data_IF_690925631976
#
_entry.id   IF_690925631976
#
_cell.length_a   1.000
_cell.length_b   1.000
_cell.length_c   1.000
_cell.angle_alpha   90.00
_cell.angle_beta   90.00
_cell.angle_gamma   90.00
#
_symmetry.space_group_name_H-M   'P 1'
#
loop_
_entity.id
_entity.type
_entity.pdbx_description
1 polymer ?
#
# COMPACT_ATOMS: atom_id res chain seq x y z
N UNK A 1 -22.28 8.66 6.11
CA UNK A 1 -23.19 8.29 7.73
C UNK A 1 -23.87 6.92 7.25
N UNK A 2 -24.23 7.35 6.03
CA UNK A 2 -25.72 5.87 5.56
C UNK A 2 -25.09 4.26 5.34
N UNK A 3 -24.28 4.01 5.65
CA UNK A 3 -23.72 2.43 6.18
C UNK A 3 -23.77 1.87 7.52
N UNK A 4 -23.80 2.66 8.62
CA UNK A 4 -23.83 2.26 9.66
C UNK A 4 -25.16 1.51 10.43
N UNK A 5 -26.04 1.28 9.39
CA UNK A 5 -27.17 -0.11 9.32
C UNK A 5 -26.81 -1.41 8.74
N UNK A 6 -25.80 -1.04 7.90
CA UNK A 6 -24.94 -2.53 7.43
C UNK A 6 -24.15 -2.92 8.11
N UNK A 7 -24.06 -2.41 9.66
CA UNK A 7 -23.10 -2.96 10.47
C UNK A 7 -23.53 -4.49 11.18
N UNK A 8 -22.96 -5.25 10.61
CA UNK A 8 -23.20 -6.67 11.17
C UNK A 8 -22.46 -7.23 11.82
N UNK A 9 -22.73 -7.64 13.32
CA UNK A 9 -21.50 -7.59 14.49
C UNK A 9 -20.59 -8.54 14.53
N UNK A 10 -20.34 -8.88 13.19
CA UNK A 10 -19.53 -10.14 12.61
C UNK A 10 -18.06 -9.45 13.30
N UNK A 11 -17.72 -8.33 13.25
CA UNK A 11 -16.06 -7.28 13.63
C UNK A 11 -16.36 -6.70 14.23
N UNK A 12 -15.20 -5.80 15.06
CA UNK A 12 -15.63 -4.96 16.13
C UNK A 12 -15.62 -3.32 14.87
N UNK A 13 -16.15 -2.43 15.80
CA UNK A 13 -16.90 -1.32 15.18
C UNK A 13 -15.86 -0.84 14.54
N UNK A 14 -14.53 -0.69 15.14
CA UNK A 14 -13.26 -0.14 14.92
C UNK A 14 -12.83 -0.80 13.50
N UNK A 15 -12.90 -2.10 13.00
CA UNK A 15 -12.12 -3.00 12.14
C UNK A 15 -13.44 -2.39 10.71
N UNK A 16 -14.49 -2.36 11.32
CA UNK A 16 -16.08 -2.29 9.93
C UNK A 16 -15.35 -0.48 9.71
N UNK A 17 -15.21 0.19 10.15
CA UNK A 17 -14.47 1.70 10.10
C UNK A 17 -13.72 1.79 9.18
N UNK A 18 -12.44 0.95 9.71
CA UNK A 18 -11.37 0.87 8.91
C UNK A 18 -11.43 0.03 7.72
N UNK A 19 -12.26 -0.46 7.16
CA UNK A 19 -12.72 -1.12 5.92
C UNK A 19 -13.19 0.18 5.18
N UNK A 20 -14.50 0.85 6.14
CA UNK A 20 -14.55 1.60 5.03
C UNK A 20 -13.91 2.75 4.62
N UNK A 21 -13.31 3.61 5.29
CA UNK A 21 -12.12 4.66 4.90
C UNK A 21 -11.28 3.91 3.77
N UNK A 22 -10.29 2.74 4.14
CA UNK A 22 -9.55 2.02 3.15
C UNK A 22 -10.41 1.71 1.89
N UNK A 23 -11.34 1.86 1.83
CA UNK A 23 -11.82 1.14 0.81
C UNK A 23 -12.77 2.23 -0.30
N UNK A 24 -12.54 3.28 0.73
CA UNK A 24 -13.24 4.92 0.23
C UNK A 24 -11.52 5.63 -0.24
N UNK A 25 -10.73 5.15 0.34
CA UNK A 25 -9.44 5.80 0.01
C UNK A 25 -8.56 5.42 -1.40
N UNK A 26 -8.96 4.08 -1.40
CA UNK A 26 -8.32 2.88 -2.69
C UNK A 26 -9.48 3.64 -4.00
N UNK A 27 -10.56 3.96 -3.69
CA UNK A 27 -11.40 3.95 -4.66
C UNK A 27 -11.36 5.72 -5.04
N UNK A 28 -11.01 6.24 -4.21
CA UNK A 28 -10.59 7.70 -4.01
C UNK A 28 -9.54 8.53 -5.11
N UNK A 29 -8.56 7.44 -4.75
CA UNK A 29 -7.06 7.12 -5.24
C UNK A 29 -7.34 6.39 -6.67
N UNK A 30 -8.20 5.47 -7.24
CA UNK A 30 -8.01 4.91 -8.31
C UNK A 30 -8.60 5.81 -9.58
N UNK A 31 -10.10 6.77 -8.87
CA UNK A 31 -10.44 7.73 -9.85
C UNK A 31 -9.54 9.03 -9.95
N UNK A 32 -8.82 9.65 -8.68
CA UNK A 32 -7.71 10.40 -8.81
C UNK A 32 -6.80 10.04 -9.97
N UNK A 33 -6.35 8.40 -9.58
CA UNK A 33 -5.35 8.18 -10.75
C UNK A 33 -6.16 8.37 -12.56
N UNK A 34 -6.92 8.54 -12.63
CA UNK A 34 -7.72 8.23 -14.07
C UNK A 34 -8.01 10.05 -14.19
N UNK A 35 -8.15 11.07 -13.45
CA UNK A 35 -7.98 12.18 -13.44
C UNK A 35 -6.57 12.93 -13.67
N UNK A 36 -5.45 11.89 -12.97
CA UNK A 36 -4.62 12.82 -13.01
C UNK A 36 -3.62 12.75 -14.12
N UNK A 37 -3.76 12.06 -15.30
CA UNK A 37 -2.97 11.96 -16.44
C UNK A 37 -2.39 13.14 -17.04
N UNK A 38 -2.63 14.55 -16.53
CA UNK A 38 -1.88 15.81 -16.42
C UNK A 38 -1.27 16.18 -15.36
N UNK A 39 -0.25 16.84 -14.96
CA UNK A 39 1.06 17.56 -14.02
C UNK A 39 1.13 16.34 -12.88
N UNK A 40 2.57 16.04 -12.99
CA UNK A 40 3.61 15.63 -12.32
C UNK A 40 4.09 17.95 -11.49
N UNK A 41 4.29 17.54 -10.30
CA UNK A 41 5.11 17.99 -9.60
C UNK A 41 4.68 18.05 -8.46
N UNK A 42 5.90 17.67 -7.14
CA UNK A 42 5.74 17.36 -6.34
C UNK A 42 7.22 18.37 -5.58
N UNK A 43 6.50 19.33 -5.08
CA UNK A 43 8.19 20.14 -4.49
C UNK A 43 8.23 19.49 -3.74
N UNK A 44 9.71 18.95 -3.07
CA UNK A 44 9.99 18.62 -1.93
C UNK A 44 10.59 20.30 -1.20
N UNK A 45 10.60 19.88 -0.05
CA UNK A 45 11.10 21.19 1.70
C UNK A 45 12.57 20.13 1.63
N UNK A 46 13.75 20.88 2.31
CA UNK A 46 14.51 20.62 2.23
C UNK A 46 14.34 20.71 4.00
N UNK A 47 14.89 19.16 4.64
CA UNK A 47 15.03 18.95 6.36
C UNK A 47 16.27 18.87 6.25
N UNK A 48 17.16 19.46 6.85
CA UNK A 48 18.47 19.37 7.51
C UNK A 48 18.58 18.14 7.82
N UNK A 49 19.01 16.76 6.62
CA UNK A 49 19.61 15.27 7.72
C UNK A 49 20.95 14.97 7.67
N UNK A 50 20.88 14.56 8.75
CA UNK A 50 22.70 13.94 8.94
C UNK A 50 23.32 13.17 7.94
N UNK A 51 24.10 12.69 7.29
CA UNK A 51 24.51 11.58 6.08
C UNK A 51 24.14 10.29 6.10
N UNK A 52 23.89 9.75 6.95
CA UNK A 52 23.72 8.14 7.58
C UNK A 52 22.03 8.71 7.48
N UNK A 53 21.19 9.39 8.25
CA UNK A 53 20.02 9.61 7.87
C UNK A 53 19.24 10.02 6.34
N UNK A 54 20.11 10.31 5.76
CA UNK A 54 20.11 10.58 4.47
C UNK A 54 20.22 9.51 3.37
N UNK A 55 21.03 8.87 3.47
CA UNK A 55 21.52 7.26 2.55
C UNK A 55 20.07 6.55 3.02
N UNK A 56 19.56 6.51 4.34
CA UNK A 56 18.71 5.43 4.87
C UNK A 56 17.20 6.18 4.35
N UNK A 57 17.28 7.32 4.18
CA UNK A 57 16.41 7.92 3.35
C UNK A 57 15.80 7.90 1.66
N UNK A 58 17.08 8.00 1.48
CA UNK A 58 16.94 7.76 -0.40
C UNK A 58 16.86 6.16 -0.61
N UNK A 59 17.29 5.04 -0.05
CA UNK A 59 16.75 3.88 -0.14
C UNK A 59 15.35 3.52 0.26
N UNK A 60 14.98 4.48 1.60
CA UNK A 60 13.20 4.15 1.72
C UNK A 60 12.83 4.96 0.63
N UNK A 61 12.75 5.83 0.18
CA UNK A 61 12.49 6.62 -0.79
C UNK A 61 12.49 5.37 -2.60
N UNK A 62 13.37 5.18 -2.47
CA UNK A 62 13.80 4.26 -3.57
C UNK A 62 12.54 3.12 -3.47
N UNK A 63 12.70 2.12 -2.65
CA UNK A 63 11.34 1.40 -2.17
C UNK A 63 10.19 1.85 -2.29
N UNK A 64 10.16 3.03 -1.67
CA UNK A 64 8.38 3.74 -1.79
C UNK A 64 8.05 3.74 -3.71
N UNK A 65 9.34 4.52 -4.15
CA UNK A 65 8.81 4.39 -5.99
C UNK A 65 8.54 3.10 -6.10
N UNK A 66 9.30 2.14 -5.87
CA UNK A 66 9.93 0.56 -6.36
C UNK A 66 8.34 -0.17 -6.02
N UNK A 67 7.59 0.24 -4.54
CA UNK A 67 6.00 -0.18 -4.21
C UNK A 67 5.31 0.58 -5.04
N UNK A 68 5.39 1.96 -5.87
CA UNK A 68 4.43 2.23 -6.68
C UNK A 68 4.24 1.86 -7.98
N UNK A 69 4.86 1.47 -8.56
CA UNK A 69 5.11 0.66 -9.57
C UNK A 69 4.64 -1.02 -9.54
N UNK A 70 4.17 -1.52 -8.32
CA UNK A 70 3.64 -2.52 -8.50
C UNK A 70 2.15 -2.64 -8.89
N UNK A 71 1.41 -3.74 -9.34
CA UNK A 71 0.44 -3.73 -9.77
C UNK A 71 -0.90 -3.42 -8.50
N UNK A 72 -1.84 -2.64 -8.56
CA UNK A 72 -2.71 -2.19 -7.40
C UNK A 72 -2.97 -3.14 -6.45
N UNK A 73 -3.36 -4.65 -6.66
CA UNK A 73 -3.84 -5.38 -6.21
C UNK A 73 -2.05 -5.80 -4.85
N UNK A 74 -1.69 -5.98 -5.44
CA UNK A 74 -0.05 -6.08 -5.00
C UNK A 74 0.01 -5.14 -4.17
N UNK A 75 0.20 -4.04 -4.39
CA UNK A 75 0.60 -2.72 -3.76
C UNK A 75 -0.12 -2.76 -2.24
N UNK A 76 -1.70 -2.47 -2.31
CA UNK A 76 -2.47 -2.60 -1.25
C UNK A 76 -2.37 -3.98 -0.63
N UNK A 77 -2.15 -4.93 -0.71
CA UNK A 77 -2.07 -5.89 -0.05
C UNK A 77 -0.77 -5.90 0.60
N UNK A 78 0.43 -5.77 0.06
CA UNK A 78 1.74 -5.22 0.37
C UNK A 78 1.78 -4.33 1.54
N UNK A 79 0.90 -3.39 1.42
CA UNK A 79 1.27 -2.21 2.09
C UNK A 79 0.27 -2.39 3.41
N UNK A 80 -0.93 -3.17 3.33
CA UNK A 80 -1.83 -3.57 4.98
C UNK A 80 -1.03 -4.49 5.49
N UNK A 81 -0.07 -5.52 4.73
CA UNK A 81 0.55 -6.22 5.59
C UNK A 81 1.47 -5.60 6.17
N UNK A 82 2.55 -4.96 5.39
CA UNK A 82 4.12 -4.62 5.85
C UNK A 82 3.95 -3.30 6.48
N UNK A 83 3.06 -2.16 6.10
CA UNK A 83 3.31 -1.00 6.81
C UNK A 83 2.20 -1.16 7.91
N UNK A 84 0.96 -1.81 7.80
CA UNK A 84 0.18 -1.55 8.69
C UNK A 84 -0.34 -2.97 9.50
N UNK A 85 0.20 -3.42 9.58
CA UNK A 85 0.79 -4.62 10.67
C UNK A 85 -1.07 -5.64 10.16
N UNK A 86 -1.52 -5.22 9.44
CA UNK A 86 -2.71 -6.35 9.39
C UNK A 86 -2.28 -7.72 8.91
N UNK A 87 -2.74 -8.98 9.18
CA UNK A 87 -2.76 -10.51 8.94
C UNK A 87 -3.59 -10.86 7.62
N UNK A 88 -3.28 -11.51 6.77
CA UNK A 88 -4.25 -12.16 5.57
C UNK A 88 -5.44 -12.30 6.18
N UNK A 89 -6.17 -12.73 6.98
CA UNK A 89 -7.24 -12.81 7.38
C UNK A 89 -8.06 -11.39 7.39
N UNK A 90 -7.69 -10.77 8.26
CA UNK A 90 -8.32 -9.05 8.23
C UNK A 90 -7.81 -8.51 6.55
N UNK A 91 -6.87 -8.22 6.17
CA UNK A 91 -6.76 -8.24 4.78
C UNK A 91 -7.86 -9.10 3.33
N UNK A 92 -8.35 -10.22 4.15
CA UNK A 92 -9.33 -10.46 3.32
C UNK A 92 -10.84 -9.99 3.49
N UNK A 93 -10.85 -9.64 4.43
CA UNK A 93 -12.00 -8.91 4.57
C UNK A 93 -11.92 -7.71 4.58
N UNK A 94 -11.17 -6.93 4.59
CA UNK A 94 -10.95 -5.66 4.35
C UNK A 94 -11.08 -5.45 2.18
N UNK A 95 -10.70 -6.31 1.84
CA UNK A 95 -10.55 -6.03 0.37
C UNK A 95 -11.70 -7.06 -0.12
N UNK A 96 -12.64 -7.67 0.72
CA UNK A 96 -13.45 -8.93 -0.08
C UNK A 96 -13.06 -9.86 -0.98
N UNK A 97 -11.77 -10.24 -0.48
CA UNK A 97 -11.00 -11.72 -1.62
C UNK A 97 -10.77 -12.29 -0.46
N UNK A 98 -10.50 -13.72 -0.77
CA UNK A 98 -10.07 -15.25 -0.17
C UNK A 98 -8.51 -14.95 0.72
N UNK A 99 -8.59 -15.18 1.75
CA UNK A 99 -7.61 -15.18 2.47
C UNK A 99 -6.01 -15.77 1.67
N UNK A 100 -6.38 -16.61 0.57
CA UNK A 100 -5.48 -17.62 -0.19
C UNK A 100 -4.72 -16.64 -0.92
N UNK A 101 -5.98 -15.97 -1.56
CA UNK A 101 -5.94 -14.50 -2.41
C UNK A 101 -4.86 -13.56 -1.61
N UNK A 102 -5.38 -13.21 -0.62
CA UNK A 102 -4.36 -12.19 -0.19
C UNK A 102 -2.89 -12.67 -0.22
N UNK A 103 -2.64 -14.24 0.58
CA UNK A 103 -1.59 -14.47 0.62
C UNK A 103 -0.50 -14.65 -0.84
N UNK A 104 -1.33 -14.95 -1.48
CA UNK A 104 -0.77 -15.38 -2.99
C UNK A 104 -0.49 -13.66 -3.72
N UNK A 105 -1.50 -13.11 -3.30
CA UNK A 105 -1.29 -11.29 -4.06
C UNK A 105 0.07 -10.88 -3.00
N UNK A 106 0.23 -11.36 -1.84
CA UNK A 106 1.41 -10.52 -0.82
C UNK A 106 2.65 -11.49 -1.35
N UNK A 107 2.63 -12.78 -2.06
CA UNK A 107 4.09 -13.30 -1.87
C UNK A 107 4.19 -12.97 -3.38
N UNK A 108 3.34 -12.94 -4.60
CA UNK A 108 3.58 -12.32 -6.04
C UNK A 108 4.21 -10.66 -5.96
N UNK A 109 3.51 -9.57 -4.86
CA UNK A 109 4.04 -8.51 -4.31
C UNK A 109 5.54 -8.44 -4.24
N UNK A 110 5.81 -9.60 -3.47
CA UNK A 110 7.52 -9.45 -3.07
C UNK A 110 8.65 -9.85 -3.40
N UNK A 111 8.13 -10.90 -4.84
CA UNK A 111 9.06 -11.26 -5.91
C UNK A 111 8.62 -10.05 -6.94
N UNK A 112 7.57 -9.80 -6.99
CA UNK A 112 7.95 -8.61 -8.37
C UNK A 112 8.46 -7.23 -7.96
N UNK A 113 8.65 -6.80 -6.50
CA UNK A 113 9.15 -5.52 -5.76
C UNK A 113 10.56 -5.88 -5.97
N UNK A 114 10.94 -7.10 -5.38
CA UNK A 114 12.47 -7.82 -5.42
C UNK A 114 12.84 -7.38 -7.08
N UNK A 115 12.12 -7.56 -8.07
CA UNK A 115 12.36 -7.80 -8.98
C UNK A 115 12.84 -6.58 -10.00
N UNK A 116 11.97 -5.60 -9.25
CA UNK A 116 11.97 -3.86 -9.62
C UNK A 116 13.24 -3.44 -8.81
N UNK A 117 13.38 -3.46 -7.32
CA UNK A 117 14.57 -3.12 -6.78
C UNK A 117 15.93 -3.94 -7.61
N UNK A 118 16.16 -4.76 -8.15
CA UNK A 118 17.25 -5.33 -8.86
C UNK A 118 17.36 -5.13 -10.17
N UNK A 119 16.38 -4.57 -11.06
CA UNK A 119 16.62 -3.89 -11.54
C UNK A 119 17.06 -2.28 -12.17
N UNK A 120 16.46 -1.86 -10.79
CA UNK A 120 17.36 -0.32 -10.16
C UNK A 120 18.45 -0.89 -9.52
N UNK A 121 19.72 -1.82 -9.83
CA UNK A 121 20.70 -2.10 -9.14
C UNK A 121 20.64 -1.95 -7.51
N UNK A 122 19.54 -1.78 -7.07
CA UNK A 122 20.25 -2.04 -5.29
C UNK A 122 20.07 -4.44 -5.21
N UNK A 123 20.78 -4.70 -4.95
CA UNK A 123 21.17 -5.72 -4.54
C UNK A 123 21.20 -5.75 -3.43
N UNK A 124 20.52 -6.56 -2.92
CA UNK A 124 20.90 -6.95 -1.06
C UNK A 124 21.93 -7.66 -1.30
N UNK A 125 22.88 -7.24 -0.57
CA UNK A 125 24.39 -7.38 0.25
C UNK A 125 24.11 -8.56 1.09
#
# INVERSE_FOLDING_TARGET
FTRIVDFRQETTFGLWLKQIVINKSINYLRKRKFEFVGTDEIAELPDEISADDYDVKLQADEVRNAITELPDGYRVVLSLYLLEGYDHEEIAHILKISENTSRTQYMRAKKKLKSILEQKGMRDE
#
